data_IF_051225596623
#
_entry.id   IF_051225596623
#
_cell.length_a   1.000
_cell.length_b   1.000
_cell.length_c   1.000
_cell.angle_alpha   90.00
_cell.angle_beta   90.00
_cell.angle_gamma   90.00
#
_symmetry.space_group_name_H-M   'P 1'
#
loop_
_entity.id
_entity.type
_entity.pdbx_description
1 polymer ?
#
# COMPACT_ATOMS: atom_id res chain seq x y z
N UNK A 1 8.40 -2.31 -5.51
CA UNK A 1 8.79 -1.01 -5.27
C UNK A 1 8.48 -0.43 -3.67
N UNK A 2 9.73 -0.42 -2.77
CA UNK A 2 9.19 -0.01 -1.20
C UNK A 2 9.29 1.38 -1.54
N UNK A 3 8.61 2.10 -0.58
CA UNK A 3 8.88 3.63 0.04
C UNK A 3 7.94 4.17 -1.06
N UNK A 4 7.29 4.01 -1.85
CA UNK A 4 6.75 5.01 -3.24
C UNK A 4 6.26 5.84 -2.47
N UNK A 5 7.33 7.15 -3.03
CA UNK A 5 6.54 8.83 -2.93
C UNK A 5 6.09 9.60 -4.04
N UNK A 6 5.84 8.54 -5.31
CA UNK A 6 5.67 9.56 -6.29
C UNK A 6 3.95 9.88 -6.78
N UNK A 7 4.18 10.44 -7.92
CA UNK A 7 2.71 11.15 -8.14
C UNK A 7 1.89 10.29 -8.54
N UNK A 8 0.36 9.97 -8.73
CA UNK A 8 -0.45 9.54 -9.39
C UNK A 8 0.15 8.82 -10.77
N UNK A 9 0.56 9.49 -11.41
CA UNK A 9 0.85 9.13 -12.77
C UNK A 9 1.89 7.90 -12.92
N UNK A 10 3.00 8.27 -12.15
CA UNK A 10 4.06 7.07 -12.08
C UNK A 10 3.45 6.37 -11.52
N UNK A 11 2.70 6.19 -10.83
CA UNK A 11 2.23 5.08 -9.65
C UNK A 11 1.12 4.16 -10.63
N UNK A 12 0.61 4.79 -11.91
CA UNK A 12 -0.33 4.39 -12.76
C UNK A 12 0.35 3.36 -14.03
N UNK A 13 1.59 3.88 -14.11
CA UNK A 13 2.63 3.61 -14.95
C UNK A 13 2.89 2.13 -14.80
N UNK A 14 3.92 2.51 -12.90
CA UNK A 14 4.38 1.35 -12.60
C UNK A 14 3.61 0.30 -12.47
N UNK A 15 1.93 0.93 -12.54
CA UNK A 15 1.18 -0.77 -12.04
C UNK A 15 0.83 -1.22 -13.34
N UNK A 16 1.03 -0.51 -14.87
CA UNK A 16 0.71 -1.34 -15.93
C UNK A 16 1.94 -2.45 -15.94
N UNK A 17 2.78 -2.13 -15.58
CA UNK A 17 4.12 -2.70 -15.65
C UNK A 17 3.98 -4.10 -14.79
N UNK A 18 2.94 -3.94 -13.92
CA UNK A 18 2.44 -5.06 -13.23
C UNK A 18 3.91 -4.94 -11.54
N UNK A 19 3.88 -3.70 -11.26
CA UNK A 19 4.37 -3.84 -10.06
C UNK A 19 3.64 -3.89 -9.02
N UNK A 20 4.07 -4.38 -7.68
CA UNK A 20 3.42 -3.90 -6.03
C UNK A 20 4.21 -2.53 -5.55
N UNK A 21 3.35 -1.33 -5.40
CA UNK A 21 3.75 -0.12 -4.61
C UNK A 21 3.44 -0.65 -3.47
N UNK A 22 4.71 -0.47 -2.61
CA UNK A 22 4.76 -0.37 -0.96
C UNK A 22 4.78 1.27 -0.96
N UNK A 23 4.14 1.81 0.00
CA UNK A 23 3.84 3.05 1.01
C UNK A 23 4.21 2.78 2.25
N UNK A 24 5.28 4.17 2.52
CA UNK A 24 5.36 4.12 3.68
C UNK A 24 4.43 5.59 4.47
N UNK A 25 5.07 6.11 5.06
CA UNK A 25 3.88 7.35 5.75
C UNK A 25 4.44 8.68 5.23
N UNK A 26 5.15 8.69 4.36
CA UNK A 26 5.59 10.01 2.95
C UNK A 26 4.64 9.35 1.99
N UNK A 27 3.72 9.60 1.97
CA UNK A 27 3.07 8.85 0.79
C UNK A 27 2.50 9.79 -0.26
N UNK A 28 1.59 10.07 -1.31
CA UNK A 28 1.17 10.89 -1.56
C UNK A 28 -0.20 10.06 -1.79
N UNK A 29 -1.07 11.33 -1.18
CA UNK A 29 -2.50 10.98 -1.35
C UNK A 29 -3.07 10.29 -2.04
N UNK A 30 -2.93 10.88 -3.46
CA UNK A 30 -3.66 10.74 -5.04
C UNK A 30 -3.13 8.93 -5.40
N UNK A 31 -1.45 9.11 -5.12
CA UNK A 31 -0.92 7.56 -5.53
C UNK A 31 -2.05 6.66 -4.67
N UNK A 32 -1.58 6.73 -3.68
CA UNK A 32 -1.96 5.66 -2.55
C UNK A 32 -3.53 5.52 -3.33
N UNK A 33 -4.59 6.46 -3.27
CA UNK A 33 -5.81 6.49 -3.44
C UNK A 33 -6.47 5.52 -4.88
N UNK A 34 -5.45 5.54 -6.17
CA UNK A 34 -5.92 5.23 -7.43
C UNK A 34 -4.70 3.20 -6.98
N UNK A 35 -4.06 2.91 -6.67
CA UNK A 35 -3.36 1.93 -6.54
C UNK A 35 -4.33 0.59 -6.36
N UNK A 36 -4.72 -0.60 -7.28
CA UNK A 36 -6.02 -1.02 -6.71
C UNK A 36 -5.25 -2.17 -5.94
N UNK A 37 -6.29 -2.90 -5.12
CA UNK A 37 -6.12 -3.75 -4.03
C UNK A 37 -5.28 -4.75 -4.18
N UNK A 38 -5.32 -5.31 -5.20
CA UNK A 38 -4.24 -6.42 -5.07
C UNK A 38 -2.45 -5.99 -5.70
N UNK A 39 -2.56 -4.94 -5.54
CA UNK A 39 -0.63 -4.26 -6.04
C UNK A 39 -0.69 -3.60 -4.65
N UNK A 40 -0.98 -3.40 -3.79
CA UNK A 40 -0.86 -2.45 -2.51
C UNK A 40 -0.33 -3.27 -1.44
N UNK A 41 0.54 -2.52 -0.37
CA UNK A 41 1.90 -3.31 0.56
C UNK A 41 1.54 -1.52 1.23
N UNK A 42 1.57 -1.73 2.11
CA UNK A 42 2.13 -0.70 3.41
C UNK A 42 3.26 -1.33 4.41
N UNK A 43 4.38 -0.55 4.44
CA UNK A 43 5.56 -0.64 5.18
C UNK A 43 5.41 -0.13 6.79
N UNK A 44 5.67 -0.98 7.38
CA UNK A 44 5.95 -0.93 9.07
C UNK A 44 7.52 -0.46 9.29
N UNK A 45 8.12 -0.10 9.73
CA UNK A 45 9.10 -0.32 10.31
C UNK A 45 9.35 -0.48 12.09
N UNK A 46 10.04 -1.16 12.38
CA UNK A 46 10.57 -2.25 13.60
C UNK A 46 9.95 -0.72 14.32
N UNK A 47 11.27 0.15 14.06
CA UNK A 47 10.87 1.56 15.44
C UNK A 47 9.65 2.46 15.49
N UNK A 48 8.89 2.07 14.69
CA UNK A 48 7.82 2.60 14.51
C UNK A 48 6.30 2.10 15.25
N UNK A 49 5.75 2.18 16.69
CA UNK A 49 5.04 2.39 17.70
C UNK A 49 3.48 3.05 16.76
N UNK A 50 3.41 3.26 16.03
CA UNK A 50 2.20 4.09 15.23
C UNK A 50 1.84 3.43 13.80
N UNK A 51 2.30 2.11 13.27
CA UNK A 51 1.64 1.97 12.39
C UNK A 51 0.45 1.29 12.63
N UNK A 52 -0.65 0.86 13.76
CA UNK A 52 -1.85 1.18 13.29
C UNK A 52 -2.42 2.50 13.10
N UNK A 53 -2.08 3.64 13.69
CA UNK A 53 -2.78 4.88 13.24
C UNK A 53 -2.35 4.74 11.70
N UNK A 54 -1.56 4.61 10.77
CA UNK A 54 -1.03 4.62 9.49
C UNK A 54 -2.39 3.64 8.58
N UNK A 55 -2.11 2.53 9.12
CA UNK A 55 -3.35 1.39 8.57
C UNK A 55 -4.66 2.35 8.61
N UNK A 56 -4.78 2.67 9.71
CA UNK A 56 -6.33 3.46 9.54
C UNK A 56 -6.22 4.66 9.01
N UNK A 57 -5.32 5.63 8.85
CA UNK A 57 -5.20 6.59 7.72
C UNK A 57 -5.38 6.04 6.19
N UNK A 58 -4.89 4.93 6.38
CA UNK A 58 -4.97 4.15 4.56
C UNK A 58 -6.21 4.12 4.32
N UNK A 59 -6.94 2.91 5.15
CA UNK A 59 -7.99 2.42 5.40
C UNK A 59 -9.50 3.40 4.80
N UNK A 60 -9.30 4.84 6.30
CA UNK A 60 -9.80 5.88 5.69
C UNK A 60 -9.72 6.53 4.43
N UNK A 61 -8.53 6.55 3.41
CA UNK A 61 -8.64 7.25 2.24
C UNK A 61 -9.09 6.61 1.38
N UNK A 62 -8.57 5.42 1.30
CA UNK A 62 -9.39 4.35 0.64
C UNK A 62 -10.80 3.75 0.52
N UNK A 63 -11.45 4.40 1.87
CA UNK A 63 -12.90 4.23 2.08
C UNK A 63 -12.64 2.90 2.31
N UNK A 64 -12.04 1.88 2.82
CA UNK A 64 -12.35 0.86 3.27
C UNK A 64 -12.02 0.67 5.24
N UNK A 65 -12.62 -0.58 5.50
CA UNK A 65 -12.42 -1.06 7.37
C UNK A 65 -10.96 -1.21 7.47
N UNK A 66 -10.37 -0.96 8.68
CA UNK A 66 -9.08 -1.68 9.03
C UNK A 66 -9.00 -2.67 8.97
N UNK A 67 -10.02 -3.27 9.06
CA UNK A 67 -9.82 -5.09 9.09
C UNK A 67 -9.50 -5.47 8.06
N UNK A 68 -10.00 -5.10 6.82
CA UNK A 68 -10.60 -5.42 5.04
C UNK A 68 -8.50 -4.83 4.62
N UNK A 69 -8.63 -3.88 5.00
CA UNK A 69 -6.98 -3.72 4.66
C UNK A 69 -6.18 -4.43 5.34
N UNK A 70 -6.24 -4.60 6.51
CA UNK A 70 -4.78 -5.69 6.92
C UNK A 70 -4.86 -7.23 6.15
N UNK A 71 -6.43 -7.67 6.05
CA UNK A 71 -6.46 -9.28 5.24
C UNK A 71 -5.58 -8.76 4.01
N UNK A 72 -5.79 -7.65 3.40
CA UNK A 72 -6.00 -7.04 1.33
C UNK A 72 -4.17 -7.22 1.61
N UNK A 73 -3.93 -6.55 2.61
CA UNK A 73 -2.21 -6.60 2.69
C UNK A 73 -1.66 -8.16 2.45
N UNK A 74 -2.01 -9.12 3.68
CA UNK A 74 -2.06 -10.08 3.78
C UNK A 74 -1.86 -10.80 2.77
N UNK A 75 -2.65 -10.87 2.10
CA UNK A 75 -2.90 -11.69 1.08
C UNK A 75 -2.04 -11.35 -0.29
N UNK A 76 -1.42 -9.60 -0.67
CA UNK A 76 -0.79 -8.93 -1.30
C UNK A 76 0.82 -10.06 -0.65
N UNK A 77 1.04 -9.30 0.35
CA UNK A 77 2.38 -10.21 0.66
C UNK A 77 2.27 -11.80 0.46
N UNK A 78 1.15 -12.32 0.65
CA UNK A 78 1.40 -13.98 0.43
C UNK A 78 1.41 -14.15 -0.74
N UNK A 79 0.64 -13.70 -1.80
CA UNK A 79 0.72 -13.46 -3.66
C UNK A 79 2.59 -13.24 -3.83
N UNK A 80 2.74 -11.72 -3.38
CA UNK A 80 4.53 -12.05 -3.63
C UNK A 80 5.41 -12.70 -3.23
N UNK A 81 5.32 -13.27 -2.40
CA UNK A 81 6.18 -14.14 -1.62
C UNK A 81 5.97 -15.50 -1.85
N UNK A 82 4.83 -15.97 -2.28
CA UNK A 82 4.53 -17.21 -2.18
C UNK A 82 4.12 -17.69 -3.50
N UNK A 83 3.90 -16.99 -4.50
CA UNK A 83 3.20 -17.50 -5.77
C UNK A 83 3.79 -16.96 -7.10
N UNK A 84 5.21 -16.60 -6.96
CA UNK A 84 5.95 -16.07 -7.51
C UNK A 84 6.14 -17.14 -9.07
#
# INVERSE_FOLDING_TARGET
IHGFRGKKELATDLIRHGFYLSFGKKYQEKALSIVPADRLLLESDEADTDFPSFYRQVASLRGTSFDSLVENIKENANRLFFNR
#
